data_IF_043098804856
#
_entry.id   IF_043098804856
#
_cell.length_a   1.000
_cell.length_b   1.000
_cell.length_c   1.000
_cell.angle_alpha   90.00
_cell.angle_beta   90.00
_cell.angle_gamma   90.00
#
_symmetry.space_group_name_H-M   'P 1'
#
loop_
_entity.id
_entity.type
_entity.pdbx_description
1 polymer ?
#
# COMPACT_ATOMS: atom_id res chain seq x y z
N UNK A 1 -11.09 21.80 18.15
CA UNK A 1 -11.31 21.14 17.17
C UNK A 1 -9.45 20.49 16.48
N UNK A 2 -9.96 19.26 16.45
CA UNK A 2 -8.48 18.52 15.92
C UNK A 2 -8.95 18.30 15.31
N UNK A 3 -8.31 18.48 13.68
CA UNK A 3 -8.19 17.82 12.34
C UNK A 3 -8.43 16.34 12.57
N UNK A 4 -9.15 16.01 11.86
CA UNK A 4 -8.92 14.19 11.70
C UNK A 4 -8.26 13.75 11.36
N UNK A 5 -7.33 12.75 12.21
CA UNK A 5 -6.50 12.28 11.76
C UNK A 5 -6.78 11.34 10.82
N UNK A 6 -6.05 11.38 9.03
CA UNK A 6 -6.24 10.89 7.90
C UNK A 6 -5.41 10.71 6.70
N UNK A 7 -6.06 12.16 5.53
CA UNK A 7 -5.47 12.96 5.06
C UNK A 7 -4.02 13.32 5.12
N UNK A 8 -3.82 14.58 5.99
CA UNK A 8 -2.25 14.91 6.32
C UNK A 8 -1.15 13.89 6.96
N UNK A 9 -2.13 12.66 7.43
CA UNK A 9 -0.92 11.40 7.98
C UNK A 9 -0.36 10.42 6.84
N UNK A 10 -1.48 10.19 5.82
CA UNK A 10 -0.81 9.43 4.49
C UNK A 10 -0.20 10.46 4.07
N UNK A 11 0.02 11.46 3.36
CA UNK A 11 1.04 12.27 3.07
C UNK A 11 2.24 12.27 3.65
N UNK A 12 1.82 12.18 5.27
CA UNK A 12 3.35 12.47 6.04
C UNK A 12 4.11 11.31 5.96
N UNK A 13 3.23 10.23 5.94
CA UNK A 13 3.25 8.56 5.90
C UNK A 13 4.68 8.46 4.48
N UNK A 14 3.55 8.60 3.74
CA UNK A 14 4.53 8.45 1.89
C UNK A 14 5.95 9.48 2.10
N UNK A 15 5.51 11.31 2.68
CA UNK A 15 6.94 11.89 2.76
C UNK A 15 8.08 11.18 3.39
N UNK A 16 7.81 10.34 4.21
CA UNK A 16 9.05 9.31 4.82
C UNK A 16 9.22 7.83 3.93
N UNK A 17 9.02 7.83 3.37
CA UNK A 17 8.62 7.01 2.38
C UNK A 17 10.40 6.66 1.54
N UNK A 18 11.42 5.70 1.30
CA UNK A 18 12.45 6.18 0.83
C UNK A 18 12.44 4.98 -0.62
N UNK A 19 13.29 5.35 -1.88
CA UNK A 19 13.12 4.98 -2.93
C UNK A 19 13.10 3.40 -3.11
N UNK A 20 13.76 2.38 -1.74
CA UNK A 20 13.76 0.73 -1.93
C UNK A 20 12.04 0.69 -1.12
N UNK A 21 11.04 1.42 -0.50
CA UNK A 21 10.06 1.27 0.22
C UNK A 21 8.79 1.36 -1.38
N UNK A 22 8.92 1.73 -2.62
CA UNK A 22 8.24 1.62 -3.26
C UNK A 22 7.58 0.85 -3.57
N UNK A 23 6.81 -0.82 -2.61
CA UNK A 23 6.46 -1.08 -2.48
C UNK A 23 5.32 -0.92 -1.66
N UNK A 24 5.52 -0.76 -0.46
CA UNK A 24 4.24 0.18 0.62
C UNK A 24 3.93 0.79 -0.33
N UNK A 25 4.34 1.92 -0.95
CA UNK A 25 3.42 2.98 -1.20
C UNK A 25 2.19 2.53 -2.83
N UNK A 26 2.40 1.81 -3.30
CA UNK A 26 2.01 0.89 -4.34
C UNK A 26 0.86 0.65 -3.25
N UNK A 27 2.00 -0.55 -2.46
CA UNK A 27 0.52 -1.26 -1.57
C UNK A 27 -0.27 -0.30 -1.12
N UNK A 28 -0.46 0.74 -0.63
CA UNK A 28 -1.03 0.95 0.28
C UNK A 28 -2.36 2.10 -0.96
N UNK A 29 -1.36 2.45 -2.32
CA UNK A 29 -2.19 2.86 -3.39
C UNK A 29 -3.97 1.67 -3.79
N UNK A 30 -2.71 0.51 -3.88
CA UNK A 30 -4.02 -0.85 -4.46
C UNK A 30 -4.85 -0.85 -2.96
N UNK A 31 -4.51 -0.72 -2.29
CA UNK A 31 -5.55 -0.90 -0.87
C UNK A 31 -6.76 0.41 -0.99
N UNK A 32 -6.33 1.63 -1.18
CA UNK A 32 -7.23 2.15 -1.54
C UNK A 32 -7.96 2.37 -3.06
N UNK A 33 -7.75 1.62 -3.74
CA UNK A 33 -8.22 1.14 -5.20
C UNK A 33 -9.15 0.03 -4.46
N UNK A 34 -9.05 -0.70 -3.86
CA UNK A 34 -9.75 -2.12 -4.32
C UNK A 34 -10.63 -2.03 -2.48
N UNK A 35 -10.26 -1.00 -1.52
CA UNK A 35 -11.56 -1.24 -0.36
C UNK A 35 -12.46 -0.78 -0.72
N UNK A 36 -13.36 -1.61 0.00
CA UNK A 36 -14.76 -1.67 -0.42
C UNK A 36 -15.49 -0.52 1.17
N UNK A 37 -16.72 -0.42 0.81
CA UNK A 37 -17.63 0.94 1.97
C UNK A 37 -16.68 0.72 3.74
N UNK A 38 -16.66 -0.30 3.79
CA UNK A 38 -15.94 -0.98 5.10
C UNK A 38 -14.68 -1.30 5.34
N UNK A 39 -13.84 -0.84 4.12
CA UNK A 39 -12.45 -0.72 4.64
C UNK A 39 -12.02 -1.95 4.59
N UNK A 40 -12.47 -2.99 3.63
CA UNK A 40 -12.01 -4.86 3.48
C UNK A 40 -11.45 -4.85 2.12
N UNK A 41 -10.42 -5.30 2.46
CA UNK A 41 -9.82 -5.96 0.55
C UNK A 41 -8.94 -7.67 0.51
N UNK A 42 -9.54 -8.20 -0.13
CA UNK A 42 -9.36 -9.01 -0.33
C UNK A 42 -7.75 -9.24 -0.67
N UNK A 43 -6.99 -9.90 0.07
CA UNK A 43 -5.50 -9.93 0.25
C UNK A 43 -4.70 -10.83 -1.43
N UNK A 44 -5.40 -11.52 -1.43
CA UNK A 44 -4.47 -12.38 -3.21
C UNK A 44 -5.14 -11.33 -3.91
N UNK A 45 -6.19 -10.60 -4.38
CA UNK A 45 -6.81 -9.65 -5.43
C UNK A 45 -5.47 -8.23 -5.46
N UNK A 46 -4.91 -7.88 -3.87
CA UNK A 46 -4.04 -6.75 -3.57
C UNK A 46 -2.94 -7.37 -3.96
N UNK A 47 -2.43 -8.17 -3.79
CA UNK A 47 -0.68 -8.84 -4.36
C UNK A 47 -1.13 -9.13 -5.76
N UNK A 48 -1.88 -9.23 -6.44
CA UNK A 48 -2.05 -9.20 -8.03
C UNK A 48 -1.86 -7.91 -8.19
N UNK A 49 -3.34 -7.20 -7.78
CA UNK A 49 -3.03 -5.89 -8.19
C UNK A 49 -1.72 -5.05 -8.27
N UNK A 50 -1.42 -4.95 -6.44
CA UNK A 50 0.57 -4.39 -6.76
C UNK A 50 1.18 -4.60 -7.33
N UNK A 51 2.00 -6.29 -7.90
CA UNK A 51 2.04 -6.90 -9.18
C UNK A 51 2.28 -6.17 -10.31
N UNK A 52 1.19 -6.14 -10.89
CA UNK A 52 0.97 -5.66 -11.77
C UNK A 52 1.34 -3.84 -11.84
N UNK A 53 0.52 -3.02 -11.41
CA UNK A 53 0.90 -1.88 -10.77
C UNK A 53 2.76 -1.51 -10.89
N UNK A 54 3.42 -2.46 -9.93
CA UNK A 54 4.77 -2.38 -10.21
C UNK A 54 5.42 -2.63 -11.45
N UNK A 55 4.86 -3.68 -12.29
CA UNK A 55 5.36 -3.60 -13.27
C UNK A 55 4.70 -2.82 -14.45
N UNK A 56 3.96 -1.80 -14.34
CA UNK A 56 3.59 -0.80 -15.16
C UNK A 56 4.21 0.66 -15.16
N UNK A 57 5.28 0.57 -13.79
CA UNK A 57 5.86 1.84 -13.47
C UNK A 57 6.65 2.08 -14.62
N UNK A 58 7.06 3.40 -15.01
CA UNK A 58 7.82 3.48 -15.98
C UNK A 58 9.49 3.50 -15.37
N UNK A 59 10.45 2.77 -16.14
CA UNK A 59 11.57 2.49 -15.55
C UNK A 59 11.66 1.52 -14.57
N UNK A 60 10.67 0.46 -14.68
CA UNK A 60 10.73 -0.78 -13.61
C UNK A 60 10.89 -0.62 -12.12
N UNK A 61 11.22 -1.61 -11.95
CA UNK A 61 10.45 -1.93 -10.40
C UNK A 61 11.95 -1.93 -9.69
N UNK A 62 12.65 -0.60 -8.86
CA UNK A 62 13.65 -1.15 -7.75
C UNK A 62 14.05 -1.97 -6.77
N UNK A 63 15.18 -2.69 -6.51
CA UNK A 63 15.39 -3.21 -5.13
C UNK A 63 15.00 -4.68 -5.45
N UNK A 64 14.86 -5.83 -4.46
CA UNK A 64 14.57 -6.84 -4.43
C UNK A 64 13.05 -7.29 -5.01
N UNK A 65 12.24 -6.35 -4.94
CA UNK A 65 10.63 -6.48 -5.56
C UNK A 65 11.03 -7.08 -7.08
N UNK A 66 11.90 -6.67 -7.91
CA UNK A 66 11.90 -6.66 -9.40
C UNK A 66 12.25 -8.59 -9.65
N UNK A 67 13.50 -9.10 -8.47
CA UNK A 67 13.92 -10.29 -8.71
C UNK A 67 12.42 -11.21 -8.02
N UNK A 68 12.13 -10.63 -7.24
CA UNK A 68 11.28 -11.46 -6.33
C UNK A 68 9.46 -11.58 -7.07
N UNK A 69 9.34 -10.82 -8.39
CA UNK A 69 7.99 -10.60 -8.87
C UNK A 69 8.67 -11.93 -10.30
N UNK A 70 9.73 -11.87 -10.70
CA UNK A 70 10.34 -12.77 -11.67
C UNK A 70 10.24 -13.56 -10.72
N UNK A 71 10.26 -14.39 -9.63
CA UNK A 71 10.12 -15.73 -8.86
C UNK A 71 9.43 -16.34 -8.72
N UNK A 72 8.12 -15.80 -8.90
CA UNK A 72 6.71 -16.34 -8.97
C UNK A 72 5.69 -15.26 -8.10
N UNK A 73 4.36 -15.52 -8.23
CA UNK A 73 3.28 -14.57 -7.68
C UNK A 73 3.47 -15.40 -5.89
N UNK A 74 3.99 -16.03 -5.56
CA UNK A 74 3.58 -17.17 -4.22
C UNK A 74 4.57 -16.28 -3.62
N UNK A 75 5.87 -16.20 -4.23
CA UNK A 75 7.12 -15.18 -3.66
C UNK A 75 6.88 -13.96 -3.19
N UNK A 76 6.21 -13.29 -4.54
CA UNK A 76 6.34 -12.16 -4.36
C UNK A 76 4.91 -11.50 -2.95
N UNK A 77 3.96 -12.37 -2.94
CA UNK A 77 3.05 -12.32 -2.22
C UNK A 77 3.17 -12.47 -0.84
N UNK A 78 4.50 -13.42 -0.54
CA UNK A 78 5.30 -13.78 0.53
C UNK A 78 6.10 -12.10 1.22
N UNK A 79 6.88 -12.01 0.07
CA UNK A 79 7.29 -10.75 0.80
C UNK A 79 6.59 -9.57 1.07
N UNK A 80 5.10 -9.51 0.46
CA UNK A 80 3.83 -8.15 0.59
C UNK A 80 3.46 -8.71 1.81
N UNK A 81 3.33 -9.91 2.07
CA UNK A 81 3.25 -10.00 3.78
C UNK A 81 3.98 -9.89 4.88
N UNK A 82 5.21 -10.04 4.49
CA UNK A 82 6.42 -9.99 5.32
C UNK A 82 7.35 -8.25 5.49
N UNK A 83 6.87 -7.45 4.44
CA UNK A 83 7.87 -6.32 4.37
C UNK A 83 6.84 -5.34 4.15
N UNK A 84 5.51 -5.52 3.57
CA UNK A 84 4.31 -4.19 3.32
C UNK A 84 3.54 -4.16 4.18
N UNK A 85 2.71 -5.58 4.48
CA UNK A 85 1.94 -5.55 5.61
C UNK A 85 1.91 -5.15 6.69
N UNK A 86 2.78 -5.54 7.86
CA UNK A 86 3.50 -4.90 9.06
C UNK A 86 4.03 -4.07 8.84
N UNK A 87 4.57 -3.12 7.96
CA UNK A 87 5.12 -1.62 7.66
C UNK A 87 3.46 -0.57 7.32
N UNK A 88 2.66 -1.16 6.94
CA UNK A 88 1.76 -0.33 6.68
C UNK A 88 0.75 -0.30 7.86
N UNK A 89 0.44 -1.79 9.00
CA UNK A 89 0.42 -1.84 10.36
C UNK A 89 1.03 -0.74 11.27
N UNK A 90 2.12 -1.26 10.94
CA UNK A 90 3.00 -0.21 12.19
C UNK A 90 2.75 1.65 11.98
N UNK A 91 1.99 1.76 10.50
CA UNK A 91 1.45 3.00 10.43
C UNK A 91 0.51 3.10 10.74
N UNK A 92 -0.53 2.41 11.58
CA UNK A 92 -1.61 2.55 11.48
C UNK A 92 -2.58 2.74 10.51
N UNK A 93 -2.43 2.02 9.42
CA UNK A 93 -3.29 1.93 8.38
C UNK A 93 -4.22 0.63 8.39
N UNK A 94 -3.16 -0.33 8.64
CA UNK A 94 -4.14 -1.75 8.96
C UNK A 94 -4.35 -1.86 9.85
N UNK A 95 -5.31 -2.57 10.37
CA UNK A 95 -5.50 -3.21 11.98
C UNK A 95 -4.67 -4.58 11.94
N UNK A 96 -3.98 -4.48 13.17
CA UNK A 96 -3.30 -5.72 13.55
C UNK A 96 -3.68 -6.81 13.84
N UNK A 97 -4.92 -7.33 13.21
CA UNK A 97 -5.49 -8.66 12.89
C UNK A 97 -4.50 -9.95 13.54
N UNK A 98 -5.21 -10.66 14.17
CA UNK A 98 -4.65 -12.27 14.24
C UNK A 98 -3.91 -12.88 13.05
N UNK A 99 -2.61 -12.76 12.80
CA UNK A 99 -1.19 -12.63 11.76
C UNK A 99 -1.38 -13.56 11.86
N UNK A 100 -1.71 -15.05 10.70
CA UNK A 100 -1.57 -16.25 10.11
C UNK A 100 -2.57 -16.28 9.14
N UNK A 101 -2.51 -16.08 7.85
CA UNK A 101 -3.10 -16.86 6.49
C UNK A 101 -4.75 -16.18 6.73
N UNK A 102 -4.89 -14.91 6.89
CA UNK A 102 -5.90 -14.03 7.19
C UNK A 102 -6.30 -13.99 5.42
N UNK A 103 -7.39 -14.35 4.70
CA UNK A 103 -7.82 -13.58 3.24
C UNK A 103 -7.71 -12.39 2.91
N UNK A 104 -8.39 -11.66 4.34
CA UNK A 104 -8.01 -10.56 3.67
C UNK A 104 -7.16 -9.34 4.69
N UNK A 105 -7.33 -7.72 4.09
CA UNK A 105 -6.90 -6.96 5.02
C UNK A 105 -7.83 -5.70 5.30
N UNK A 106 -7.69 -5.61 6.87
CA UNK A 106 -8.60 -4.48 6.94
C UNK A 106 -7.96 -3.23 7.66
N UNK A 107 -8.41 -2.45 6.87
CA UNK A 107 -7.96 -1.33 7.75
C UNK A 107 -8.57 -0.98 8.73
N UNK A 108 -8.06 0.26 9.35
CA UNK A 108 -7.82 0.64 10.63
C UNK A 108 -9.52 1.07 10.42
N UNK A 109 -10.49 1.45 11.59
CA UNK A 109 -11.64 1.71 11.43
C UNK A 109 -11.56 3.64 11.50
N UNK A 110 -10.81 3.68 12.34
CA UNK A 110 -10.51 5.50 12.52
C UNK A 110 -9.72 6.01 11.38
N UNK A 111 -8.42 5.53 11.02
CA UNK A 111 -8.08 5.74 9.41
C UNK A 111 -8.74 5.96 8.33
N UNK A 112 -9.75 4.68 8.26
CA UNK A 112 -10.68 4.38 6.96
C UNK A 112 -11.57 5.18 6.82
N UNK A 113 -12.42 5.75 8.36
CA UNK A 113 -13.59 6.91 8.37
C UNK A 113 -13.27 7.99 8.05
N UNK A 114 -11.52 8.34 8.21
CA UNK A 114 -10.85 10.11 8.14
C UNK A 114 -10.78 10.01 6.46
N UNK A 115 -10.44 9.09 5.78
CA UNK A 115 -9.78 9.29 4.74
C UNK A 115 -10.86 8.62 3.18
N UNK A 116 -11.81 7.82 3.38
CA UNK A 116 -12.69 7.25 2.79
C UNK A 116 -13.33 8.25 1.32
N UNK A 117 -13.84 9.50 2.07
CA UNK A 117 -14.22 10.42 1.04
C UNK A 117 -13.42 10.96 0.27
N UNK A 118 -12.17 10.96 0.38
CA UNK A 118 -11.03 11.95 -0.22
C UNK A 118 -10.30 10.59 -1.01
N UNK A 119 -10.78 9.19 -1.23
CA UNK A 119 -10.15 8.73 -1.65
C UNK A 119 -9.41 8.52 -3.17
N UNK A 120 -9.97 9.87 -3.82
CA UNK A 120 -9.56 10.05 -4.79
C UNK A 120 -8.14 10.60 -5.06
N UNK A 121 -8.61 11.88 -4.19
CA UNK A 121 -7.52 12.88 -3.88
C UNK A 121 -6.29 11.68 -3.72
N UNK A 122 -6.77 11.42 -2.40
CA UNK A 122 -5.28 10.85 -1.92
C UNK A 122 -4.48 9.49 -2.76
N UNK A 123 -5.50 8.60 -3.68
CA UNK A 123 -5.34 7.99 -4.85
C UNK A 123 -4.04 8.68 -5.65
N UNK A 124 -4.62 9.88 -6.15
CA UNK A 124 -3.57 10.90 -6.94
C UNK A 124 -2.58 11.29 -6.79
N UNK A 125 -2.68 11.22 -5.30
CA UNK A 125 -1.08 12.35 -4.22
C UNK A 125 -0.02 10.68 -4.32
N UNK A 126 -0.85 9.42 -3.93
CA UNK A 126 0.06 8.62 -3.89
C UNK A 126 0.31 7.62 -5.58
N UNK A 127 -0.24 7.91 -6.25
CA UNK A 127 0.27 7.58 -8.14
C UNK A 127 1.40 8.72 -8.29
N UNK A 128 1.49 9.53 -7.51
CA UNK A 128 2.55 11.01 -8.28
C UNK A 128 3.51 11.10 -6.90
N UNK A 129 3.54 10.61 -5.74
CA UNK A 129 4.98 10.40 -4.99
C UNK A 129 5.15 8.52 -5.39
N UNK A 130 4.99 7.60 -5.67
CA UNK A 130 5.18 6.79 -6.76
C UNK A 130 5.35 6.91 -7.68
N UNK A 131 5.73 7.77 -8.67
CA UNK A 131 6.43 8.26 -9.80
C UNK A 131 7.44 8.51 -9.35
N UNK A 132 7.62 9.65 -8.58
CA UNK A 132 8.76 10.70 -8.22
C UNK A 132 9.66 9.36 -7.08
N UNK A 133 9.40 8.48 -6.46
CA UNK A 133 10.44 7.70 -5.75
C UNK A 133 10.41 6.86 -7.20
N UNK A 134 10.30 6.33 -7.76
CA UNK A 134 10.66 5.43 -9.11
C UNK A 134 11.35 6.23 -10.10
N UNK A 135 11.24 7.69 -10.35
CA UNK A 135 12.75 8.67 -11.04
C UNK A 135 13.61 8.57 -10.09
N UNK A 136 14.02 8.82 -8.43
CA UNK A 136 15.20 9.29 -7.71
C UNK A 136 15.71 7.97 -7.55
N UNK A 137 16.24 7.56 -8.83
CA UNK A 137 16.83 6.04 -8.58
C UNK A 137 18.22 6.07 -8.84
#
# INVERSE_FOLDING_TARGET
MSSAPGRSEVIRFVGTLRPEELPVMVGLNVIFLLADEDGVVGRAAWAEAVAERLAALQGGIPGPAAFLLRRGPEVFRRFLDKEVVPRLAQAGILWEGPADGAEELVLENGFWNNVKSDRNEVMAQLEAGAAVLAEMR
#
